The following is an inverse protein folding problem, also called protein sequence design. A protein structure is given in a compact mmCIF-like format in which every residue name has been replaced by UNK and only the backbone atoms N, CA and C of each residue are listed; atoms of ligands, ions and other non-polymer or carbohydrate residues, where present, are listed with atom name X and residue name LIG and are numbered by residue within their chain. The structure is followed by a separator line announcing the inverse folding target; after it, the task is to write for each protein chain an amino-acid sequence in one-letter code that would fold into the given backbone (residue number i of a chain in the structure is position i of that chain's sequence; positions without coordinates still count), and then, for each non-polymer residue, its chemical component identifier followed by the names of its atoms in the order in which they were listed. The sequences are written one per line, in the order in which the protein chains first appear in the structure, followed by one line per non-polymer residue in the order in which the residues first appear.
data_IF_454304385587
#
_entry.id   IF_454304385587
#
_cell.length_a   1.000
_cell.length_b   1.000
_cell.length_c   1.000
_cell.angle_alpha   90.00
_cell.angle_beta   90.00
_cell.angle_gamma   90.00
#
_symmetry.space_group_name_H-M   'P 1'
#
loop_
_entity.id
_entity.type
_entity.pdbx_description
1 polymer ?
#
# COMPACT_ATOMS: atom_id res chain seq x y z
N UNK A 1 -14.82 10.63 -5.57
CA UNK A 1 -14.30 10.02 -3.75
C UNK A 1 -13.08 9.43 -4.70
N UNK A 2 -12.00 10.13 -3.57
CA UNK A 2 -10.06 9.58 -3.87
C UNK A 2 -9.84 8.48 -3.65
N UNK A 3 -10.13 7.30 -3.87
CA UNK A 3 -10.05 5.88 -3.91
C UNK A 3 -8.28 6.01 -5.04
N UNK A 4 -7.38 5.09 -4.75
CA UNK A 4 -6.25 4.55 -4.97
C UNK A 4 -5.87 3.20 -4.61
N UNK A 5 -5.83 2.39 -5.72
CA UNK A 5 -5.12 0.82 -5.60
C UNK A 5 -3.57 0.83 -5.43
N UNK A 6 -3.21 0.42 -4.41
CA UNK A 6 -1.72 -0.10 -4.03
C UNK A 6 -1.28 -1.05 -4.15
N UNK A 7 0.01 -1.91 -4.36
CA UNK A 7 0.23 -2.97 -4.53
C UNK A 7 1.37 -3.17 -3.66
N UNK A 8 1.80 -3.62 -2.65
CA UNK A 8 2.83 -3.66 -1.83
C UNK A 8 4.43 -4.35 -2.79
N UNK A 9 5.39 -3.46 -3.15
CA UNK A 9 5.98 -3.71 -4.61
C UNK A 9 7.42 -4.70 -3.23
N UNK A 10 7.82 -4.22 -2.36
CA UNK A 10 9.07 -4.52 -1.01
C UNK A 10 8.34 -4.05 0.60
N UNK A 11 8.75 -5.06 1.13
CA UNK A 11 8.84 -4.64 2.80
C UNK A 11 10.07 -4.43 2.74
N UNK A 12 10.63 -2.99 3.49
CA UNK A 12 12.32 -3.11 4.25
C UNK A 12 12.01 -2.87 5.76
N UNK A 13 12.40 -4.01 6.51
CA UNK A 13 12.03 -3.85 7.68
C UNK A 13 11.04 -3.14 8.21
N UNK A 14 10.65 -1.94 8.92
CA UNK A 14 9.72 -1.37 9.41
C UNK A 14 8.69 -0.56 8.24
N UNK A 15 8.98 -0.38 7.53
CA UNK A 15 8.37 0.29 6.03
C UNK A 15 8.21 -0.35 4.79
N UNK A 16 6.95 -0.52 4.29
CA UNK A 16 6.64 -0.73 2.74
C UNK A 16 6.85 0.05 1.57
N UNK A 17 6.90 0.10 0.55
CA UNK A 17 7.25 0.19 -0.65
C UNK A 17 5.83 0.07 -1.28
N UNK A 18 4.90 0.68 -1.39
CA UNK A 18 3.26 1.05 -2.15
C UNK A 18 3.33 1.25 -3.48
N UNK A 19 3.52 0.35 -4.67
CA UNK A 19 3.15 1.12 -5.88
C UNK A 19 1.86 1.18 -6.55
N UNK A 20 1.58 2.52 -6.74
CA UNK A 20 0.22 2.50 -7.06
C UNK A 20 -0.07 2.35 -8.44
N UNK A 21 -1.48 1.47 -8.43
CA UNK A 21 -1.83 0.79 -9.93
C UNK A 21 -1.87 1.72 -10.47
N UNK A 22 -2.79 2.73 -10.45
CA UNK A 22 -3.62 4.01 -11.50
C UNK A 22 -2.67 4.95 -12.11
N UNK A 23 -1.16 4.79 -12.04
CA UNK A 23 -0.58 5.09 -12.90
C UNK A 23 0.54 5.99 -12.48
N UNK A 24 0.51 6.11 -11.12
CA UNK A 24 1.62 7.13 -10.65
C UNK A 24 2.55 6.00 -10.71
N UNK A 25 4.09 6.74 -11.25
CA UNK A 25 5.74 5.81 -11.37
C UNK A 25 5.97 5.76 -10.11
N UNK A 26 5.70 6.95 -9.05
CA UNK A 26 6.45 6.85 -7.89
C UNK A 26 5.94 5.76 -6.58
N UNK A 27 6.99 5.25 -6.34
CA UNK A 27 6.69 3.88 -5.44
C UNK A 27 6.22 4.87 -3.58
N UNK A 28 5.57 4.89 -3.11
CA UNK A 28 5.12 5.26 -2.23
C UNK A 28 5.60 4.99 -0.63
N UNK A 29 6.26 5.44 0.28
CA UNK A 29 6.53 4.63 1.40
C UNK A 29 6.12 5.37 2.51
N UNK A 30 5.68 3.82 2.76
CA UNK A 30 4.47 4.08 4.47
C UNK A 30 5.34 2.87 5.27
N UNK A 31 5.13 3.42 6.54
CA UNK A 31 5.63 2.43 7.65
C UNK A 31 4.38 1.42 7.85
N UNK A 32 5.03 0.17 8.37
CA UNK A 32 4.39 -0.62 8.49
C UNK A 32 2.79 -0.35 9.60
N UNK A 33 3.44 0.11 10.41
CA UNK A 33 2.60 0.47 11.63
C UNK A 33 1.11 1.33 11.42
N UNK A 34 1.41 1.72 10.17
CA UNK A 34 0.13 2.50 9.41
C UNK A 34 -0.50 1.57 8.44
N UNK A 35 -0.11 0.87 8.50
CA UNK A 35 -0.87 -0.12 7.71
C UNK A 35 -1.39 -1.44 8.09
N UNK A 36 -2.45 -2.28 7.45
CA UNK A 36 -3.12 -3.33 8.28
C UNK A 36 -1.96 -4.71 8.59
N UNK A 37 -2.05 -5.16 9.71
CA UNK A 37 -1.35 -6.54 10.07
C UNK A 37 -1.22 -7.42 8.84
N UNK A 38 -0.32 -8.00 8.58
CA UNK A 38 -0.82 -8.97 7.56
C UNK A 38 -0.23 -9.29 5.99
N UNK A 39 0.37 -7.37 5.94
CA UNK A 39 1.09 -7.37 4.82
C UNK A 39 1.92 -8.06 4.29
N UNK A 40 2.35 -8.37 2.67
CA UNK A 40 3.41 -8.78 2.16
C UNK A 40 3.74 -8.40 0.69
N UNK A 41 4.40 -9.17 0.62
CA UNK A 41 4.85 -8.74 -0.74
C UNK A 41 3.84 -9.19 -1.89
N UNK A 42 3.56 -7.94 -2.75
CA UNK A 42 2.53 -9.10 -3.63
C UNK A 42 0.86 -8.19 -3.06
N UNK A 43 1.08 -8.20 -1.91
CA UNK A 43 -0.22 -7.73 -1.42
C UNK A 43 -1.04 -6.18 -1.77
N UNK A 44 -2.61 -6.76 -2.28
CA UNK A 44 -2.96 -5.33 -2.70
C UNK A 44 -3.34 -4.53 -1.40
N UNK A 45 -3.72 -3.12 -1.62
CA UNK A 45 -4.18 -2.36 -0.87
C UNK A 45 -4.92 -1.18 -1.25
N UNK A 46 -6.31 -1.21 -0.45
CA UNK A 46 -7.08 -0.31 -1.08
C UNK A 46 -6.64 1.11 -0.43
N UNK A 47 -6.93 2.20 -1.14
CA UNK A 47 -6.76 3.44 -0.27
C UNK A 47 -8.13 4.44 -0.91
N UNK A 48 -8.64 4.32 0.49
CA UNK A 48 -10.11 5.15 0.72
C UNK A 48 -10.12 5.92 2.11
N UNK A 49 -10.68 7.15 1.95
CA UNK A 49 -11.01 7.98 3.39
C UNK A 49 -9.82 8.14 3.95
N UNK A 50 -8.54 8.07 3.76
CA UNK A 50 -7.40 8.09 4.31
C UNK A 50 -6.64 6.66 4.87
N UNK A 51 -7.47 5.80 4.94
CA UNK A 51 -7.19 4.58 5.56
C UNK A 51 -6.89 3.45 4.37
N UNK A 52 -5.85 2.64 4.69
CA UNK A 52 -5.74 1.63 3.42
C UNK A 52 -6.03 -0.06 4.10
N UNK A 53 -6.79 -0.67 3.48
CA UNK A 53 -7.80 -1.85 3.27
C UNK A 53 -7.01 -2.79 2.55
N UNK A 54 -6.71 -4.24 3.36
CA UNK A 54 -5.98 -5.36 2.39
C UNK A 54 -7.05 -5.64 1.55
N UNK A 55 -7.06 -5.64 0.33
CA UNK A 55 -8.35 -6.30 -1.04
C UNK A 55 -7.07 -7.43 -1.40
N UNK A 56 -7.84 -8.52 -0.90
CA UNK A 56 -7.03 -9.82 -1.17
C UNK A 56 -7.38 -10.11 -3.10
#
# INVERSE_FOLDING_TARGET
MLVCDYIVKQIDGEYAHLQNLDGSEEDKLVARALLPNGIAEGTKLHYELLQYEIIQ
#
